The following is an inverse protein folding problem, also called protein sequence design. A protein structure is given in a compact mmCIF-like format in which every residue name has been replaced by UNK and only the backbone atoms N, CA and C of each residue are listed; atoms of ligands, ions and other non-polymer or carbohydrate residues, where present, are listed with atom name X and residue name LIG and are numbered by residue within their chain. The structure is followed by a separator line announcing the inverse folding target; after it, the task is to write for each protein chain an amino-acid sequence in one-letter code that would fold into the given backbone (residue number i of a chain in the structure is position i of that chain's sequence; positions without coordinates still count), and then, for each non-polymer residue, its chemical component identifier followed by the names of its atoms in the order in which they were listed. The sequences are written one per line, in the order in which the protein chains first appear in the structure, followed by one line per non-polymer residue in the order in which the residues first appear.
data_IF_336497024484
#
_entry.id   IF_336497024484
#
_cell.length_a   1.000
_cell.length_b   1.000
_cell.length_c   1.000
_cell.angle_alpha   90.00
_cell.angle_beta   90.00
_cell.angle_gamma   90.00
#
_symmetry.space_group_name_H-M   'P 1'
#
loop_
_entity.id
_entity.type
_entity.pdbx_description
1 polymer ?
#
# COMPACT_ATOMS: atom_id res chain seq x y z
N UNK A 1 19.92 -15.59 7.94
CA UNK A 1 19.75 -15.81 5.88
C UNK A 1 19.76 -14.19 5.44
N UNK A 2 20.77 -13.71 4.60
CA UNK A 2 20.31 -12.75 3.96
C UNK A 2 19.12 -12.53 2.82
N UNK A 3 18.25 -11.64 4.02
CA UNK A 3 17.33 -11.55 3.12
C UNK A 3 17.23 -10.40 1.85
N UNK A 4 17.65 -11.37 0.98
CA UNK A 4 17.61 -10.72 -0.28
C UNK A 4 16.16 -10.68 -0.53
N UNK A 5 16.19 -10.28 -2.37
CA UNK A 5 14.89 -10.37 -2.94
C UNK A 5 14.54 -11.53 -2.85
N UNK A 6 13.04 -11.92 -3.10
CA UNK A 6 11.92 -13.27 -2.97
C UNK A 6 10.98 -12.70 -3.63
N UNK A 7 11.01 -13.69 -4.66
CA UNK A 7 9.91 -13.34 -6.01
C UNK A 7 8.83 -13.66 -4.72
N UNK A 8 8.24 -14.37 -4.09
CA UNK A 8 6.44 -15.17 -3.64
C UNK A 8 6.94 -13.79 -2.93
N UNK A 9 7.43 -13.00 -1.62
CA UNK A 9 6.68 -11.72 -1.01
C UNK A 9 6.65 -10.75 -2.05
N UNK A 10 7.23 -10.79 -2.42
CA UNK A 10 6.96 -9.66 -3.73
C UNK A 10 5.62 -9.54 -4.96
N UNK A 11 5.87 -10.63 -5.61
CA UNK A 11 4.05 -11.25 -5.91
C UNK A 11 3.20 -11.17 -4.87
N UNK A 12 3.71 -11.69 -3.75
CA UNK A 12 2.20 -11.44 -2.78
C UNK A 12 1.57 -10.35 -2.59
N UNK A 13 2.75 -9.20 -2.40
CA UNK A 13 2.62 -7.60 -2.11
C UNK A 13 2.24 -6.97 -3.33
N UNK A 14 2.32 -7.06 -4.84
CA UNK A 14 1.64 -7.29 -5.59
C UNK A 14 0.54 -7.02 -5.82
N UNK A 15 0.03 -8.80 -5.12
CA UNK A 15 -1.51 -9.14 -5.26
C UNK A 15 -2.47 -7.84 -4.32
N UNK A 16 -1.92 -7.39 -2.95
CA UNK A 16 -2.58 -6.16 -2.40
C UNK A 16 -2.96 -4.73 -3.09
N UNK A 17 -2.67 -4.42 -4.50
CA UNK A 17 -2.90 -3.63 -5.45
C UNK A 17 -4.48 -3.56 -5.54
N UNK A 18 -5.08 -4.84 -5.53
CA UNK A 18 -6.17 -5.21 -5.76
C UNK A 18 -7.39 -4.53 -4.72
N UNK A 19 -6.50 -5.06 -3.77
CA UNK A 19 -7.71 -4.78 -2.66
C UNK A 19 -7.59 -3.59 -2.31
N UNK A 20 -6.46 -2.71 -2.79
CA UNK A 20 -5.97 -1.02 -2.10
C UNK A 20 -7.24 -0.67 -3.52
N UNK A 21 -7.14 -0.87 -4.57
CA UNK A 21 -8.48 -0.48 -5.75
C UNK A 21 -9.97 -0.62 -5.46
N UNK A 22 -10.19 -1.82 -5.05
CA UNK A 22 -11.30 -1.94 -3.77
C UNK A 22 -11.51 -0.91 -2.91
N UNK A 23 -10.71 -0.59 -2.09
CA UNK A 23 -10.93 0.14 -1.08
C UNK A 23 -11.34 2.01 -0.94
N UNK A 24 -10.30 2.33 -2.65
CA UNK A 24 -10.55 3.43 -3.18
C UNK A 24 -11.73 3.92 -3.84
N UNK A 25 -12.56 2.89 -4.40
CA UNK A 25 -13.71 2.84 -4.95
C UNK A 25 -14.76 2.69 -4.40
N UNK A 26 -14.86 1.78 -3.44
CA UNK A 26 -15.97 1.77 -2.53
C UNK A 26 -15.83 3.21 -1.53
N UNK A 27 -14.98 3.90 -0.99
CA UNK A 27 -14.22 5.05 -0.11
C UNK A 27 -15.36 5.93 -1.41
N UNK A 28 -14.68 6.10 -2.47
CA UNK A 28 -15.36 6.83 -3.42
C UNK A 28 -16.46 6.99 -3.84
N UNK A 29 -17.55 6.35 -3.87
CA UNK A 29 -18.91 6.39 -3.99
C UNK A 29 -19.94 6.27 -2.57
N UNK A 30 -19.06 5.61 -2.22
CA UNK A 30 -19.51 6.40 -0.62
C UNK A 30 -19.78 7.81 0.29
N UNK A 31 -18.54 8.45 -0.26
CA UNK A 31 -17.79 9.57 0.14
C UNK A 31 -18.36 10.72 -1.29
N UNK A 32 -18.66 10.27 -2.36
CA UNK A 32 -19.01 11.47 -3.76
C UNK A 32 -17.87 11.53 -4.41
N UNK A 33 -16.32 11.00 -3.75
CA UNK A 33 -15.43 11.66 -4.72
C UNK A 33 -14.96 11.15 -5.61
N UNK A 34 -14.09 11.94 -6.50
CA UNK A 34 -13.03 11.69 -7.59
C UNK A 34 -12.63 10.41 -6.94
N UNK A 35 -12.19 8.92 -7.63
CA UNK A 35 -11.18 7.88 -6.88
C UNK A 35 -9.51 8.56 -7.09
N UNK A 36 -9.21 9.46 -7.55
CA UNK A 36 -7.94 9.63 -7.22
C UNK A 36 -7.74 10.79 -6.03
N UNK A 37 -8.37 11.94 -5.36
CA UNK A 37 -8.43 12.61 -4.72
C UNK A 37 -8.74 11.26 -3.41
N UNK A 38 -9.56 10.61 -3.01
CA UNK A 38 -9.67 9.28 -2.28
C UNK A 38 -8.31 8.77 -1.84
N UNK A 39 -7.74 8.39 -3.11
CA UNK A 39 -6.41 7.69 -3.14
C UNK A 39 -4.89 8.57 -2.27
N UNK A 40 -4.99 10.07 -2.87
CA UNK A 40 -4.07 10.68 -1.70
C UNK A 40 -4.85 10.78 -0.13
N UNK A 41 -6.20 10.95 0.36
CA UNK A 41 -6.31 11.02 0.95
C UNK A 41 -6.03 9.34 2.07
N UNK A 42 -6.23 8.51 1.09
CA UNK A 42 -5.74 7.15 1.57
C UNK A 42 -4.24 6.91 1.82
N UNK A 43 -3.29 7.97 1.25
CA UNK A 43 -1.93 7.91 0.87
C UNK A 43 -1.22 8.45 2.75
N UNK A 44 -1.97 9.67 2.31
CA UNK A 44 -1.92 10.80 3.55
C UNK A 44 -1.86 10.17 4.94
N UNK A 45 -2.74 9.69 5.05
CA UNK A 45 -3.51 9.00 6.41
C UNK A 45 -2.22 7.48 6.47
N UNK A 46 -2.15 6.60 5.68
CA UNK A 46 -1.17 5.76 5.67
C UNK A 46 0.44 6.40 6.18
N UNK A 47 0.89 7.30 5.41
CA UNK A 47 1.91 8.06 6.33
C UNK A 47 1.74 8.20 7.23
N UNK A 48 0.77 9.44 7.53
CA UNK A 48 0.43 9.63 8.66
C UNK A 48 0.89 9.01 10.17
N UNK A 49 0.15 7.87 9.91
CA UNK A 49 0.10 6.80 10.92
C UNK A 49 1.13 5.86 10.64
N UNK A 50 2.29 5.97 10.08
CA UNK A 50 3.24 5.02 9.66
C UNK A 50 2.81 3.63 8.99
N UNK A 51 1.87 3.39 8.46
CA UNK A 51 1.43 1.83 7.87
C UNK A 51 2.19 1.75 6.81
N UNK A 52 2.97 0.35 6.36
CA UNK A 52 3.42 0.02 5.90
C UNK A 52 5.33 0.74 6.00
N UNK A 53 5.40 1.66 7.30
CA UNK A 53 6.78 1.76 7.37
C UNK A 53 7.62 1.01 6.98
N UNK A 54 8.73 1.14 6.83
CA UNK A 54 9.99 -0.63 6.72
C UNK A 54 10.42 0.12 8.33
N UNK A 55 10.35 -1.20 9.00
CA UNK A 55 11.30 -1.45 10.65
C UNK A 55 12.35 -1.75 10.33
N UNK A 56 12.85 -2.28 9.26
CA UNK A 56 14.33 -2.65 9.49
C UNK A 56 14.95 -2.01 7.70
N UNK A 57 16.53 -1.42 8.40
CA UNK A 57 17.15 -1.24 7.09
C UNK A 57 17.58 -2.07 5.93
N UNK A 58 17.24 -1.59 4.93
CA UNK A 58 17.62 -2.79 3.55
C UNK A 58 19.32 -3.08 3.80
N UNK A 59 19.66 -4.78 4.06
CA UNK A 59 21.07 -5.31 3.97
C UNK A 59 21.34 -5.07 2.32
N UNK A 60 21.88 -4.22 1.84
CA UNK A 60 22.63 -5.09 0.75
C UNK A 60 24.23 -5.82 1.35
N UNK A 61 23.87 -6.88 0.51
CA UNK A 61 25.34 -7.75 1.07
C UNK A 61 25.60 -8.37 -0.20
#
# INVERSE_FOLDING_TARGET
EPEGYNPKKSRDRVNMIYDTLLEIFDKSEREGKPPNIVADEIAEYKLKQQIGKRTSPIKFG
#
